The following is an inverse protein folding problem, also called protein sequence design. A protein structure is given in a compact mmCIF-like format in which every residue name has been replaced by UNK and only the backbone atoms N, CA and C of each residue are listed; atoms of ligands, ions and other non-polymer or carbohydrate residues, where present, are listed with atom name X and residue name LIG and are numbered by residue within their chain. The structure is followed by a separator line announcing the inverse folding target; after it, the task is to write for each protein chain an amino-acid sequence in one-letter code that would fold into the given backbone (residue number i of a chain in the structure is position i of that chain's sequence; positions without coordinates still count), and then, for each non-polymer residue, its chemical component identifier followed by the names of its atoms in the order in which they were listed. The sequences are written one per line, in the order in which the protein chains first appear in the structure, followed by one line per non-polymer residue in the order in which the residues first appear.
data_IF_009874398200
#
_entry.id   IF_009874398200
#
_cell.length_a   1.000
_cell.length_b   1.000
_cell.length_c   1.000
_cell.angle_alpha   90.00
_cell.angle_beta   90.00
_cell.angle_gamma   90.00
#
_symmetry.space_group_name_H-M   'P 1'
#
loop_
_entity.id
_entity.type
_entity.pdbx_description
1 polymer ?
#
# COMPACT_ATOMS: atom_id res chain seq x y z
N UNK A 1 69.00 19.24 -33.19
CA UNK A 1 69.59 17.87 -32.67
C UNK A 1 69.95 17.15 -31.39
N UNK A 2 69.43 16.51 -30.50
CA UNK A 2 68.02 15.61 -30.50
C UNK A 2 67.73 15.82 -29.30
N UNK A 3 66.03 15.70 -28.86
CA UNK A 3 65.75 14.68 -28.34
C UNK A 3 66.04 14.15 -27.03
N UNK A 4 65.54 14.49 -25.93
CA UNK A 4 64.86 13.77 -24.98
C UNK A 4 64.52 14.25 -23.64
N UNK A 5 63.27 14.64 -23.82
CA UNK A 5 62.59 15.81 -23.09
C UNK A 5 61.23 14.65 -22.71
N UNK A 6 61.41 13.45 -21.95
CA UNK A 6 60.54 12.19 -21.27
C UNK A 6 59.20 12.65 -20.66
N UNK A 7 57.96 13.31 -21.62
CA UNK A 7 57.17 13.51 -21.04
C UNK A 7 56.48 12.14 -19.89
N UNK A 8 56.77 12.38 -18.59
CA UNK A 8 55.69 11.80 -17.77
C UNK A 8 54.42 12.24 -17.57
N UNK A 9 53.23 11.81 -18.63
CA UNK A 9 52.23 12.46 -18.26
C UNK A 9 51.76 11.09 -17.72
N UNK A 10 51.39 11.39 -16.36
CA UNK A 10 50.77 10.75 -15.11
C UNK A 10 49.21 10.30 -15.73
N UNK A 11 49.00 9.92 -16.75
CA UNK A 11 47.35 8.80 -16.89
C UNK A 11 46.96 9.15 -15.32
N UNK A 12 46.16 10.11 -14.43
CA UNK A 12 45.24 9.95 -13.29
C UNK A 12 43.97 9.47 -14.51
N UNK A 13 43.65 8.16 -14.06
CA UNK A 13 41.95 7.40 -14.64
C UNK A 13 41.36 8.00 -13.33
N UNK A 14 40.32 9.28 -13.99
CA UNK A 14 39.40 9.63 -12.60
C UNK A 14 38.26 8.16 -13.21
N UNK A 15 38.65 7.92 -12.20
CA UNK A 15 37.53 6.59 -11.76
C UNK A 15 36.32 7.77 -11.57
N UNK A 16 35.26 8.18 -12.36
CA UNK A 16 33.89 8.48 -12.36
C UNK A 16 33.24 7.68 -11.64
N UNK A 17 33.11 7.79 -10.69
CA UNK A 17 32.07 6.93 -9.81
C UNK A 17 30.63 7.36 -10.48
N UNK A 18 30.03 6.45 -11.05
CA UNK A 18 29.09 6.76 -11.60
C UNK A 18 27.60 6.33 -10.36
N UNK A 19 27.12 7.72 -9.91
CA UNK A 19 26.16 7.52 -8.51
C UNK A 19 25.38 6.74 -9.44
N UNK A 20 25.10 5.32 -9.28
CA UNK A 20 24.04 4.71 -9.46
C UNK A 20 22.23 5.46 -9.04
N UNK A 21 21.71 6.10 -10.06
CA UNK A 21 20.61 6.89 -9.49
C UNK A 21 19.78 6.13 -8.31
N UNK A 22 19.20 6.97 -7.69
CA UNK A 22 19.15 6.47 -6.47
C UNK A 22 17.28 5.70 -6.74
N UNK A 23 16.91 4.77 -6.91
CA UNK A 23 15.81 3.69 -6.82
C UNK A 23 14.79 4.71 -6.48
N UNK A 24 13.53 5.32 -6.89
CA UNK A 24 12.55 5.91 -6.46
C UNK A 24 11.58 5.05 -6.26
N UNK A 25 11.34 5.09 -4.79
CA UNK A 25 10.52 4.17 -4.16
C UNK A 25 9.11 4.89 -3.70
N UNK A 26 7.56 3.88 -3.55
CA UNK A 26 6.70 5.12 -3.94
C UNK A 26 5.83 4.02 -3.01
N UNK A 27 4.34 4.78 -3.33
CA UNK A 27 3.53 3.63 -3.19
C UNK A 27 2.85 4.00 -4.39
N UNK A 28 2.17 2.64 -5.13
CA UNK A 28 1.31 2.06 -6.29
C UNK A 28 0.44 1.59 -5.86
N UNK A 29 -0.73 2.40 -6.04
CA UNK A 29 -2.23 2.52 -5.68
C UNK A 29 -2.98 2.04 -6.45
N UNK A 30 -3.87 1.61 -6.41
CA UNK A 30 -5.08 0.98 -7.40
C UNK A 30 -6.00 2.12 -7.21
N UNK A 31 -7.28 2.29 -7.54
CA UNK A 31 -8.07 3.07 -7.87
C UNK A 31 -9.31 2.85 -6.49
N UNK A 32 -9.61 4.67 -5.62
CA UNK A 32 -10.43 4.15 -4.80
C UNK A 32 -11.71 3.41 -5.22
N UNK A 33 -11.88 2.22 -4.76
CA UNK A 33 -13.66 1.46 -4.48
C UNK A 33 -14.59 1.99 -3.66
N UNK A 34 -15.49 2.44 -3.47
CA UNK A 34 -16.85 2.86 -3.21
C UNK A 34 -17.90 1.94 -2.05
N UNK A 35 -17.87 1.94 -1.24
CA UNK A 35 -19.06 0.96 -0.55
C UNK A 35 -20.67 1.90 -0.55
N UNK A 36 -21.59 1.21 -0.44
CA UNK A 36 -22.75 1.94 -0.64
C UNK A 36 -23.73 1.42 1.03
N UNK A 37 -23.97 2.34 1.60
CA UNK A 37 -25.15 1.88 2.67
C UNK A 37 -25.99 2.52 2.42
N UNK A 38 -27.45 2.65 3.22
CA UNK A 38 -28.53 3.32 3.49
C UNK A 38 -28.39 4.54 4.72
N UNK A 39 -28.27 5.39 4.45
CA UNK A 39 -28.37 6.61 5.86
C UNK A 39 -29.31 6.30 6.27
N UNK A 40 -28.96 5.72 7.40
CA UNK A 40 -30.33 5.59 8.47
C UNK A 40 -31.65 6.89 8.81
N UNK A 41 -30.43 8.11 8.86
CA UNK A 41 -31.76 8.98 9.61
C UNK A 41 -32.63 9.34 8.49
N UNK A 42 -32.07 9.46 7.19
CA UNK A 42 -32.99 10.11 6.69
C UNK A 42 -33.31 9.32 5.12
N UNK A 43 -33.04 7.53 5.28
CA UNK A 43 -33.86 6.91 4.25
C UNK A 43 -33.13 6.73 2.73
N UNK A 44 -32.05 7.00 2.56
CA UNK A 44 -31.60 7.62 0.86
C UNK A 44 -30.19 6.59 0.85
N UNK A 45 -29.76 6.35 0.35
CA UNK A 45 -28.71 5.98 -0.50
C UNK A 45 -27.51 6.38 -0.09
N UNK A 46 -26.08 6.35 0.58
CA UNK A 46 -25.03 7.27 0.36
C UNK A 46 -23.62 6.27 0.27
N UNK A 47 -22.73 7.04 0.07
CA UNK A 47 -21.17 6.30 0.38
C UNK A 47 -20.72 5.77 1.79
N UNK A 48 -20.65 4.65 2.04
CA UNK A 48 -20.15 4.55 2.98
C UNK A 48 -18.94 4.45 3.67
N UNK A 49 -17.81 4.01 2.40
CA UNK A 49 -16.68 3.79 2.89
C UNK A 49 -15.73 4.25 1.00
N UNK A 50 -14.88 4.84 1.08
CA UNK A 50 -13.83 4.55 0.06
C UNK A 50 -12.68 3.48 0.43
N UNK A 51 -12.01 2.67 -0.30
CA UNK A 51 -11.36 1.76 -0.36
C UNK A 51 -10.15 1.70 -0.79
N UNK A 52 -8.93 1.57 -1.02
CA UNK A 52 -7.96 1.07 -1.98
C UNK A 52 -6.98 -0.05 -1.63
N UNK A 53 -6.31 -0.71 -2.14
CA UNK A 53 -5.06 -1.29 -2.46
C UNK A 53 -3.77 -1.12 -3.04
N UNK A 54 -2.83 -0.81 -2.52
CA UNK A 54 -1.10 -0.88 -3.26
C UNK A 54 -0.23 -1.10 -2.49
N UNK A 55 0.91 -1.04 -3.01
CA UNK A 55 2.14 -1.93 -2.68
C UNK A 55 2.99 -0.69 -2.58
N UNK A 56 4.34 -1.03 -1.56
CA UNK A 56 4.88 0.04 -1.61
C UNK A 56 6.29 -0.69 -2.87
N UNK A 57 7.02 -0.36 -3.77
CA UNK A 57 7.86 -0.56 -4.75
C UNK A 57 8.15 0.87 -5.40
N UNK A 58 9.11 0.28 -6.37
CA UNK A 58 9.79 1.16 -7.00
C UNK A 58 8.69 1.53 -8.68
N UNK A 59 9.01 3.06 -9.23
CA UNK A 59 7.83 3.26 -10.18
C UNK A 59 8.34 2.30 -11.25
N UNK A 60 9.48 1.99 -11.81
CA UNK A 60 9.63 1.36 -12.62
C UNK A 60 9.94 -0.20 -11.97
N UNK A 61 10.46 -1.21 -13.26
CA UNK A 61 10.30 -2.79 -12.76
C UNK A 61 11.62 -3.19 -12.04
N UNK A 62 12.26 -2.20 -11.54
CA UNK A 62 13.50 -2.84 -10.50
C UNK A 62 13.41 -3.48 -9.32
N UNK A 63 11.92 -3.09 -8.83
CA UNK A 63 11.62 -3.62 -7.43
C UNK A 63 9.86 -3.64 -7.52
N UNK A 64 9.10 -4.63 -6.90
CA UNK A 64 9.53 -5.99 -5.90
C UNK A 64 10.56 -7.02 -6.90
N UNK A 65 11.45 -7.77 -6.21
CA UNK A 65 12.07 -8.58 -6.95
C UNK A 65 11.66 -10.01 -6.20
N UNK A 66 11.25 -11.04 -7.27
CA UNK A 66 11.64 -12.66 -7.15
C UNK A 66 11.89 -12.76 -5.50
N UNK A 67 11.13 -13.45 -4.46
CA UNK A 67 11.27 -13.72 -3.61
C UNK A 67 11.88 -12.70 -2.60
N UNK A 68 12.18 -11.55 -2.60
CA UNK A 68 12.06 -10.06 -2.16
C UNK A 68 10.98 -9.61 -1.09
N UNK A 69 11.19 -9.64 0.11
CA UNK A 69 9.75 -9.20 1.00
C UNK A 69 9.57 -7.28 0.55
N UNK A 70 8.34 -7.07 0.16
CA UNK A 70 7.79 -6.08 0.18
C UNK A 70 6.57 -5.74 0.69
N UNK A 71 6.58 -4.39 1.17
CA UNK A 71 4.84 -4.19 1.82
C UNK A 71 4.03 -3.75 0.81
N UNK A 72 2.51 -4.67 1.15
CA UNK A 72 1.31 -3.99 0.64
C UNK A 72 0.43 -3.48 1.56
N UNK A 73 -0.25 -2.16 1.12
CA UNK A 73 -1.72 -1.45 2.21
C UNK A 73 -2.64 -1.89 1.30
N UNK A 74 -3.64 -1.70 2.57
CA UNK A 74 -5.28 -1.39 2.37
C UNK A 74 -4.91 -0.47 3.01
N UNK A 75 -5.80 0.93 2.78
CA UNK A 75 -6.49 1.86 3.01
C UNK A 75 -7.70 2.33 2.64
N UNK A 76 -8.36 2.71 3.82
CA UNK A 76 -10.16 3.30 3.52
C UNK A 76 -10.11 4.49 4.61
N UNK A 77 -11.44 4.82 4.39
CA UNK A 77 -11.95 6.09 5.16
C UNK A 77 -13.12 5.34 4.86
N UNK A 78 -14.28 6.04 6.27
CA UNK A 78 -15.93 6.16 6.20
C UNK A 78 -16.12 7.78 6.08
N UNK A 79 -16.84 7.67 5.30
CA UNK A 79 -17.56 8.94 5.01
C UNK A 79 -18.54 9.03 5.28
N UNK A 80 -19.55 8.04 5.30
CA UNK A 80 -21.36 7.59 5.11
C UNK A 80 -21.16 7.67 6.98
N UNK A 81 -23.32 7.70 7.05
CA UNK A 81 -23.10 7.50 8.20
C UNK A 81 -24.36 5.83 8.27
N UNK A 82 -23.43 4.89 8.93
CA UNK A 82 -23.39 4.24 9.23
C UNK A 82 -24.79 3.75 10.41
N UNK A 83 -25.58 2.61 10.54
CA UNK A 83 -26.60 2.20 11.29
C UNK A 83 -26.28 2.25 13.10
N UNK A 84 -26.97 1.93 13.59
CA UNK A 84 -26.52 1.24 14.91
C UNK A 84 -25.79 0.12 14.70
N UNK A 85 -24.86 0.39 15.68
CA UNK A 85 -23.59 -0.64 15.98
C UNK A 85 -22.24 0.52 15.36
N UNK A 86 -21.97 1.23 14.33
CA UNK A 86 -21.36 2.48 13.70
C UNK A 86 -20.67 1.50 12.85
N UNK A 87 -19.48 2.17 12.13
CA UNK A 87 -18.95 1.42 10.93
C UNK A 87 -17.54 0.36 11.41
N UNK A 88 -17.52 -0.74 11.23
CA UNK A 88 -16.87 -1.71 11.56
C UNK A 88 -16.24 -2.39 10.09
N UNK A 89 -15.04 -2.62 10.06
CA UNK A 89 -14.54 -3.33 9.35
C UNK A 89 -13.82 -4.60 9.21
N UNK A 90 -13.76 -5.31 8.24
CA UNK A 90 -13.06 -6.61 8.29
C UNK A 90 -12.28 -6.43 6.79
N UNK A 91 -10.58 -6.03 6.89
CA UNK A 91 -9.83 -6.11 6.06
C UNK A 91 -9.32 -7.81 5.39
N UNK A 92 -9.86 -8.34 4.14
CA UNK A 92 -9.45 -9.69 3.76
C UNK A 92 -8.84 -9.23 2.78
N UNK A 93 -7.80 -9.97 2.19
CA UNK A 93 -7.04 -9.99 1.17
C UNK A 93 -6.76 -11.02 0.03
N UNK A 94 -6.86 -11.27 -0.97
CA UNK A 94 -6.84 -12.61 -1.73
C UNK A 94 -5.06 -11.97 -2.59
N UNK A 95 -4.30 -12.68 -2.42
CA UNK A 95 -2.98 -12.56 -2.58
C UNK A 95 -2.57 -12.77 -4.30
N UNK A 96 -1.76 -12.15 -5.04
CA UNK A 96 -1.70 -12.91 -6.51
C UNK A 96 -0.98 -14.10 -6.32
N UNK A 97 -0.96 -14.93 -7.76
CA UNK A 97 -0.23 -15.94 -7.85
C UNK A 97 1.28 -15.98 -6.77
N UNK A 98 1.32 -17.31 -6.23
CA UNK A 98 3.01 -17.81 -5.92
C UNK A 98 3.31 -16.31 -4.73
N UNK A 99 1.93 -15.87 -4.20
CA UNK A 99 2.29 -14.65 -2.83
C UNK A 99 1.96 -15.04 -1.86
N UNK A 100 2.54 -15.13 -0.76
CA UNK A 100 2.41 -15.27 0.62
C UNK A 100 3.20 -14.09 1.48
N UNK A 101 2.21 -14.01 3.13
CA UNK A 101 2.85 -12.71 3.98
C UNK A 101 3.58 -13.43 4.94
N UNK A 102 4.94 -12.70 5.19
CA UNK A 102 6.28 -12.82 5.39
C UNK A 102 6.07 -12.55 7.15
N UNK A 103 6.12 -13.30 8.08
CA UNK A 103 5.66 -13.50 9.17
C UNK A 103 6.47 -13.75 10.24
N UNK A 104 6.32 -12.76 11.06
CA UNK A 104 7.58 -13.09 12.44
C UNK A 104 8.89 -11.98 11.73
N UNK A 105 9.12 -11.07 11.17
CA UNK A 105 10.06 -10.21 10.71
C UNK A 105 10.18 -9.33 11.55
N UNK A 106 10.81 -9.11 12.08
CA UNK A 106 10.93 -7.99 13.23
C UNK A 106 11.42 -6.43 12.41
N UNK A 107 11.94 -6.85 11.13
CA UNK A 107 12.46 -5.67 10.72
C UNK A 107 11.07 -5.33 9.57
N UNK A 108 10.05 -5.88 9.42
CA UNK A 108 8.84 -5.76 8.78
C UNK A 108 7.66 -6.11 9.08
N UNK A 109 7.00 -5.72 10.24
CA UNK A 109 6.12 -5.97 11.09
C UNK A 109 5.27 -5.54 10.39
N UNK A 110 3.97 -6.55 10.73
CA UNK A 110 2.75 -5.54 9.69
C UNK A 110 2.30 -4.28 10.83
N UNK A 111 2.01 -3.33 10.04
CA UNK A 111 1.69 -1.94 11.07
C UNK A 111 0.04 -1.52 10.88
N UNK A 112 -0.55 -0.84 11.73
CA UNK A 112 -2.03 -0.47 11.95
C UNK A 112 -1.78 1.29 11.89
N UNK A 113 -2.56 1.94 11.39
CA UNK A 113 -2.86 3.26 11.32
C UNK A 113 -4.28 3.73 11.48
N UNK A 114 -4.45 4.78 12.15
CA UNK A 114 -5.77 5.58 11.72
C UNK A 114 -5.51 6.75 11.62
N UNK A 115 -6.17 7.39 11.37
CA UNK A 115 -6.31 8.90 10.69
C UNK A 115 -7.52 9.68 10.89
N UNK A 116 -7.51 10.69 11.11
CA UNK A 116 -8.65 11.92 10.62
C UNK A 116 -9.13 12.06 9.29
N UNK A 117 -10.44 11.95 8.61
CA UNK A 117 -9.85 12.32 7.17
C UNK A 117 -10.11 13.74 7.02
N UNK A 118 -10.36 14.46 7.90
CA UNK A 118 -10.28 15.90 7.74
C UNK A 118 -8.48 16.19 7.71
N UNK A 119 -7.42 15.44 8.18
CA UNK A 119 -6.62 16.12 8.12
C UNK A 119 -5.50 14.26 8.48
N UNK A 120 -5.71 14.03 7.19
CA UNK A 120 -4.66 12.70 7.08
C UNK A 120 -2.99 12.65 7.47
N UNK A 121 -2.53 13.86 7.61
CA UNK A 121 -1.23 13.69 8.09
C UNK A 121 -1.03 13.51 9.74
N UNK A 122 -2.55 13.83 10.03
CA UNK A 122 -2.56 13.37 11.66
C UNK A 122 -2.85 11.67 11.93
N UNK A 123 -1.73 10.91 10.88
CA UNK A 123 -2.04 9.65 11.41
C UNK A 123 -1.19 8.76 12.64
N UNK A 124 -2.00 8.27 13.32
CA UNK A 124 -1.49 7.62 14.38
C UNK A 124 -1.30 5.95 14.36
N UNK A 125 -0.17 5.03 14.81
CA UNK A 125 -0.02 4.53 14.77
C UNK A 125 -0.58 3.17 15.88
N UNK A 126 -1.34 1.93 16.02
CA UNK A 126 -2.03 0.82 16.93
C UNK A 126 -0.90 0.62 17.55
N UNK A 127 -0.58 1.02 18.77
CA UNK A 127 0.89 0.44 19.40
C UNK A 127 0.37 -0.18 20.73
N UNK A 128 -1.65 -0.57 21.05
CA UNK A 128 -1.76 -1.36 21.98
C UNK A 128 -1.59 -2.20 21.84
N UNK A 129 -0.70 -3.10 20.91
CA UNK A 129 -1.10 -4.65 20.59
C UNK A 129 -2.54 -5.02 19.56
N UNK A 130 -3.58 -4.13 19.59
CA UNK A 130 -4.34 -4.32 18.65
C UNK A 130 -4.38 -4.54 17.17
N UNK A 131 -2.53 -4.24 16.72
CA UNK A 131 -2.63 -4.53 15.34
C UNK A 131 -1.79 -6.19 15.35
N UNK A 132 -2.51 -6.58 14.54
CA UNK A 132 -2.37 -8.43 14.40
C UNK A 132 -1.17 -8.73 14.23
N UNK A 133 -0.09 -9.52 14.95
CA UNK A 133 1.42 -10.15 14.61
C UNK A 133 1.38 -10.69 13.79
N UNK A 134 0.26 -11.53 13.33
CA UNK A 134 0.11 -12.49 11.95
C UNK A 134 -1.16 -12.24 11.47
N UNK A 135 -1.54 -12.66 10.18
CA UNK A 135 -2.57 -12.86 8.87
C UNK A 135 -3.47 -13.77 9.67
N UNK A 136 -4.51 -13.82 9.19
CA UNK A 136 -5.53 -15.40 9.46
C UNK A 136 -5.57 -15.76 7.92
N UNK A 137 -5.75 -16.95 7.73
CA UNK A 137 -5.70 -17.40 6.24
C UNK A 137 -7.05 -18.15 6.56
N UNK A 138 -8.03 -17.84 5.78
CA UNK A 138 -9.29 -18.05 5.73
C UNK A 138 -10.11 -18.81 4.95
N UNK A 139 -9.35 -18.84 3.24
CA UNK A 139 -9.67 -18.80 2.28
C UNK A 139 -8.52 -19.76 1.64
N UNK A 140 -8.47 -20.43 0.62
CA UNK A 140 -6.98 -20.77 0.09
C UNK A 140 -6.47 -19.36 -0.72
N UNK A 141 -5.67 -18.82 0.04
CA UNK A 141 -4.71 -17.40 -0.99
C UNK A 141 -5.54 -15.85 -0.33
N UNK A 142 -6.29 -16.08 0.23
CA UNK A 142 -6.98 -14.95 1.50
C UNK A 142 -6.51 -15.38 2.40
N UNK A 143 -6.06 -13.87 3.11
CA UNK A 143 -5.77 -13.19 4.15
C UNK A 143 -6.39 -12.46 4.66
N UNK A 144 -6.75 -12.61 6.18
CA UNK A 144 -7.72 -11.52 6.82
C UNK A 144 -6.19 -11.08 7.63
N UNK A 145 -6.82 -9.39 8.32
CA UNK A 145 -6.00 -9.01 8.67
C UNK A 145 -6.76 -7.78 9.89
N UNK A 146 -7.85 -9.01 10.65
CA UNK A 146 -8.71 -7.88 12.05
C UNK A 146 -7.60 -8.28 13.22
N UNK A 147 -7.60 -6.71 13.89
CA UNK A 147 -7.28 -6.64 15.19
C UNK A 147 -7.31 -7.58 16.31
N UNK A 148 -6.33 -7.60 16.82
CA UNK A 148 -5.77 -9.07 18.18
C UNK A 148 -5.52 -8.37 19.14
N UNK A 149 -5.51 -7.93 20.04
CA UNK A 149 -6.42 -8.33 21.07
C UNK A 149 -7.57 -7.20 20.94
N UNK A 150 -8.31 -7.01 20.83
CA UNK A 150 -9.18 -5.73 21.43
C UNK A 150 -10.32 -5.11 20.61
N UNK A 151 -10.62 -5.26 19.41
CA UNK A 151 -12.20 -4.67 18.96
C UNK A 151 -12.64 -6.00 18.27
N UNK A 152 -12.26 -7.01 19.11
CA UNK A 152 -13.11 -8.44 18.47
C UNK A 152 -12.54 -8.45 17.00
N UNK A 153 -13.42 -9.16 16.40
CA UNK A 153 -13.12 -9.47 15.04
C UNK A 153 -13.57 -8.72 13.49
N UNK A 154 -13.38 -6.96 14.16
CA UNK A 154 -13.40 -6.06 12.94
C UNK A 154 -12.67 -4.94 13.27
N UNK A 155 -12.26 -4.23 12.73
CA UNK A 155 -11.82 -2.35 12.83
C UNK A 155 -12.63 -1.64 13.50
N UNK A 156 -12.81 -0.82 13.83
CA UNK A 156 -13.69 0.44 14.12
C UNK A 156 -13.12 0.94 13.24
N UNK A 157 -13.87 1.61 12.64
CA UNK A 157 -13.63 2.97 11.89
C UNK A 157 -14.71 3.80 11.48
N UNK A 158 -15.32 4.89 12.68
CA UNK A 158 -16.57 5.47 12.95
C UNK A 158 -16.41 6.84 11.41
N UNK A 159 -17.33 6.79 11.31
CA UNK A 159 -17.39 8.09 10.28
C UNK A 159 -16.68 9.63 10.21
N UNK A 160 -15.80 9.94 9.55
CA UNK A 160 -14.81 10.28 9.51
C UNK A 160 -13.54 10.50 10.14
N UNK A 161 -13.24 9.12 10.06
CA UNK A 161 -11.47 8.20 10.67
C UNK A 161 -11.59 7.38 9.32
N UNK A 162 -10.58 6.94 9.12
CA UNK A 162 -9.64 5.79 7.95
C UNK A 162 -9.01 5.05 9.18
N UNK A 163 -8.95 3.79 7.90
CA UNK A 163 -7.96 2.61 8.56
C UNK A 163 -6.62 2.35 7.62
N UNK A 164 -5.42 2.12 7.81
CA UNK A 164 -4.46 1.74 6.76
C UNK A 164 -3.56 0.44 7.72
N UNK A 165 -3.23 -0.30 6.50
CA UNK A 165 -2.94 -1.66 7.69
C UNK A 165 -1.76 -1.79 6.32
N UNK A 166 -0.74 -1.91 6.59
CA UNK A 166 0.60 -2.23 5.93
C UNK A 166 0.92 -4.07 6.33
N UNK A 167 1.36 -4.62 5.32
CA UNK A 167 1.72 -5.82 5.51
C UNK A 167 2.82 -6.39 5.20
N UNK A 168 3.58 -7.02 5.14
CA UNK A 168 4.79 -7.64 3.94
C UNK A 168 4.51 -8.96 3.41
N UNK A 169 4.60 -8.80 2.37
CA UNK A 169 4.47 -10.07 1.11
C UNK A 169 5.48 -10.64 0.30
N UNK A 170 5.95 -11.63 0.13
CA UNK A 170 6.45 -11.98 -1.12
C UNK A 170 6.30 -12.39 -2.13
N UNK A 171 6.39 -12.48 -3.24
CA UNK A 171 6.13 -12.77 -4.64
C UNK A 171 7.37 -13.82 -4.97
N UNK A 172 7.23 -15.62 -4.84
CA UNK A 172 7.79 -16.55 -5.63
C UNK A 172 7.71 -16.49 -6.89
N UNK A 173 7.30 -16.06 -8.06
CA UNK A 173 7.42 -16.03 -9.51
C UNK A 173 6.97 -14.59 -9.32
N UNK A 174 7.33 -14.44 -11.39
CA UNK A 174 7.59 -13.21 -11.80
C UNK A 174 5.98 -12.76 -11.85
N UNK A 175 5.85 -11.61 -11.75
CA UNK A 175 4.17 -10.95 -11.97
C UNK A 175 4.45 -9.83 -12.92
N UNK A 176 3.96 -10.04 -14.05
CA UNK A 176 3.78 -8.99 -15.22
C UNK A 176 2.72 -8.11 -15.19
N UNK A 177 2.25 -7.54 -14.20
CA UNK A 177 1.33 -6.71 -13.83
C UNK A 177 -0.01 -7.15 -14.93
N UNK A 178 -0.69 -5.92 -15.24
CA UNK A 178 -1.98 -6.20 -15.77
C UNK A 178 -1.89 -7.25 -17.10
N UNK A 179 -0.41 -7.53 -17.14
CA UNK A 179 -0.18 -8.46 -18.69
C UNK A 179 -0.75 -9.97 -18.74
N UNK A 180 -0.81 -10.26 -17.29
CA UNK A 180 -0.86 -11.42 -16.63
C UNK A 180 -2.38 -11.67 -15.48
N UNK A 181 -3.35 -10.76 -16.57
CA UNK A 181 -4.70 -10.79 -15.56
C UNK A 181 -4.73 -11.07 -13.91
N UNK A 182 -5.74 -11.58 -13.49
CA UNK A 182 -5.86 -11.39 -12.27
C UNK A 182 -4.67 -12.29 -10.95
N UNK A 183 -3.75 -12.90 -12.09
CA UNK A 183 -2.60 -14.13 -11.43
C UNK A 183 -1.82 -12.62 -10.82
N UNK A 184 -2.03 -11.72 -10.75
CA UNK A 184 -0.78 -10.65 -10.53
C UNK A 184 -1.81 -9.86 -9.85
N UNK A 185 -2.65 -9.63 -9.23
CA UNK A 185 -3.17 -8.61 -8.64
C UNK A 185 -3.59 -9.15 -7.32
N UNK A 186 -3.32 -7.72 -6.29
CA UNK A 186 -3.93 -7.60 -5.19
C UNK A 186 -5.60 -7.46 -5.11
N UNK A 187 -6.15 -8.54 -4.40
CA UNK A 187 -7.50 -8.34 -4.64
C UNK A 187 -8.01 -8.08 -3.01
N UNK A 188 -8.50 -6.50 -2.48
CA UNK A 188 -9.33 -6.28 -1.50
C UNK A 188 -10.69 -7.06 -1.40
N UNK A 189 -11.07 -7.63 -0.31
CA UNK A 189 -12.19 -7.88 0.30
C UNK A 189 -12.95 -7.52 1.48
N UNK A 190 -13.17 -6.00 1.33
CA UNK A 190 -13.20 -5.21 2.71
C UNK A 190 -14.86 -5.38 2.48
N UNK A 191 -15.41 -6.23 4.04
CA UNK A 191 -16.33 -5.85 4.48
C UNK A 191 -16.25 -5.21 5.61
N UNK A 192 -17.83 -4.18 5.03
CA UNK A 192 -17.87 -2.57 5.80
C UNK A 192 -18.97 -3.09 6.36
N UNK A 193 -18.83 -3.42 7.76
CA UNK A 193 -19.95 -3.85 8.37
C UNK A 193 -20.98 -2.44 9.34
N UNK A 194 -22.21 -1.93 8.46
CA UNK A 194 -23.13 -0.95 8.58
C UNK A 194 -24.01 -1.12 9.37
N UNK A 195 -24.39 -2.11 10.07
CA UNK A 195 -25.67 -2.59 10.81
C UNK A 195 -26.97 -2.61 10.01
N UNK A 196 -26.65 -2.65 8.78
CA UNK A 196 -27.69 -3.04 7.69
C UNK A 196 -27.43 -3.47 6.87
N UNK A 197 -26.80 -3.64 5.62
CA UNK A 197 -26.49 -4.49 4.74
C UNK A 197 -24.98 -4.81 4.64
N UNK A 198 -24.28 -4.01 5.21
CA UNK A 198 -22.92 -4.78 5.52
C UNK A 198 -22.43 -5.41 4.37
N UNK A 199 -21.77 -3.77 3.06
CA UNK A 199 -21.51 -4.30 2.05
C UNK A 199 -19.97 -4.42 1.22
N UNK A 200 -19.43 -5.01 1.02
CA UNK A 200 -18.43 -5.08 0.51
C UNK A 200 -18.03 -4.34 -0.51
N UNK A 201 -16.53 -4.22 -0.17
CA UNK A 201 -15.74 -3.53 -1.58
C UNK A 201 -14.71 -4.34 -1.84
N UNK A 202 -14.53 -4.12 -3.25
CA UNK A 202 -13.13 -4.78 -3.81
C UNK A 202 -11.89 -4.01 -4.40
N UNK A 203 -11.56 -3.38 -3.69
CA UNK A 203 -10.17 -2.62 -4.32
C UNK A 203 -9.28 -3.46 -5.04
N UNK A 204 -8.53 -3.09 -6.34
CA UNK A 204 -7.58 -3.76 -7.16
C UNK A 204 -6.36 -3.01 -7.25
N UNK A 205 -5.65 -3.67 -7.03
CA UNK A 205 -3.95 -3.38 -7.74
C UNK A 205 -3.23 -4.28 -8.48
N UNK A 206 -2.92 -4.01 -9.81
CA UNK A 206 -1.74 -4.85 -10.18
C UNK A 206 -0.31 -4.70 -9.79
N UNK A 207 0.29 -5.78 -9.89
CA UNK A 207 1.87 -5.96 -9.36
C UNK A 207 2.78 -6.34 -9.88
N UNK A 208 4.07 -5.60 -10.62
CA UNK A 208 4.98 -6.19 -11.32
C UNK A 208 6.28 -6.62 -10.18
N UNK A 209 6.20 -7.60 -10.67
CA UNK A 209 7.85 -8.41 -9.83
C UNK A 209 8.59 -8.83 -10.47
N UNK A 210 9.63 -8.21 -10.98
CA UNK A 210 10.82 -8.51 -11.98
C UNK A 210 12.06 -9.81 -11.50
N UNK A 211 12.51 -10.56 -12.09
CA UNK A 211 13.21 -11.40 -11.60
C UNK A 211 14.21 -11.06 -11.02
N UNK A 212 15.18 -11.63 -10.26
CA UNK A 212 15.89 -11.49 -9.30
C UNK A 212 17.19 -11.33 -9.85
N UNK A 213 17.65 -10.02 -10.03
CA UNK A 213 19.22 -9.37 -10.96
C UNK A 213 19.09 -9.25 -12.06
N UNK A 214 17.69 -8.65 -12.07
CA UNK A 214 17.36 -7.83 -12.92
C UNK A 214 16.53 -6.74 -13.20
N UNK A 215 17.32 -5.53 -13.72
CA UNK A 215 16.03 -4.13 -13.63
C UNK A 215 15.66 -4.17 -15.16
N UNK A 216 14.12 -4.23 -15.43
CA UNK A 216 13.29 -3.91 -16.19
C UNK A 216 13.24 -2.81 -16.66
N UNK A 217 13.76 -2.50 -17.76
CA UNK A 217 12.82 -1.04 -17.95
C UNK A 217 11.18 -0.84 -19.13
N UNK A 218 10.50 -0.58 -18.63
CA UNK A 218 9.62 -0.76 -18.76
C UNK A 218 9.41 0.05 -20.56
N UNK A 219 9.08 -0.48 -21.64
CA UNK A 219 8.38 0.28 -22.89
C UNK A 219 7.00 0.24 -22.91
N UNK A 220 6.84 1.79 -22.18
CA UNK A 220 5.40 2.51 -22.42
C UNK A 220 4.85 2.32 -21.35
N UNK A 221 4.45 3.34 -20.56
CA UNK A 221 3.36 3.37 -19.06
C UNK A 221 2.60 2.91 -19.11
N UNK A 222 1.89 2.75 -18.14
CA UNK A 222 0.59 2.28 -17.60
C UNK A 222 0.08 3.10 -16.59
N UNK A 223 -1.06 3.89 -16.89
CA UNK A 223 -1.72 4.68 -15.85
C UNK A 223 -2.08 4.30 -14.46
N UNK A 224 -1.20 4.24 -13.15
CA UNK A 224 -0.76 3.71 -11.82
C UNK A 224 -1.52 5.35 -11.50
N UNK A 225 -3.08 5.37 -11.21
CA UNK A 225 -3.48 6.68 -10.66
C UNK A 225 -2.69 7.08 -9.65
N UNK A 226 -1.70 8.63 -9.91
CA UNK A 226 -0.76 9.10 -9.07
C UNK A 226 0.02 7.98 -8.14
N UNK A 227 1.65 7.92 -8.56
CA UNK A 227 2.12 7.78 -6.97
C UNK A 227 2.11 8.86 -6.56
N UNK A 228 1.73 8.71 -5.17
CA UNK A 228 1.95 9.41 -3.73
C UNK A 228 2.94 9.05 -3.70
N UNK A 229 4.30 10.23 -3.17
CA UNK A 229 5.21 10.86 -2.51
C UNK A 229 4.80 9.40 -1.14
N UNK A 230 5.76 9.07 -0.68
CA UNK A 230 5.74 8.30 0.88
C UNK A 230 5.78 9.22 1.49
N UNK A 231 4.53 9.42 2.44
CA UNK A 231 4.68 9.76 4.27
C UNK A 231 5.76 8.77 4.36
N UNK A 232 6.82 10.06 5.02
CA UNK A 232 8.61 9.34 4.78
C UNK A 232 8.39 8.06 5.99
N UNK A 233 8.47 6.58 5.75
CA UNK A 233 8.62 5.79 6.73
C UNK A 233 10.44 5.90 7.59
N UNK A 234 11.20 6.66 6.84
CA UNK A 234 12.53 6.72 7.00
C UNK A 234 13.14 8.13 7.02
N UNK A 235 12.42 8.78 8.67
CA UNK A 235 13.05 9.43 9.12
C UNK A 235 11.90 10.60 10.09
N UNK A 236 12.22 10.52 11.41
CA UNK A 236 11.17 11.46 12.39
C UNK A 236 12.42 13.00 12.47
N UNK A 237 11.81 14.22 11.64
CA UNK A 237 11.65 14.92 12.83
C UNK A 237 10.32 16.08 11.58
N UNK A 238 9.54 16.37 12.82
CA UNK A 238 8.03 17.30 12.78
C UNK A 238 8.78 18.79 12.37
N UNK A 239 8.30 19.60 12.01
CA UNK A 239 7.06 20.04 11.03
C UNK A 239 7.47 20.69 9.75
N UNK A 240 6.61 20.76 8.78
CA UNK A 240 6.37 21.77 8.14
C UNK A 240 4.65 20.99 7.04
N UNK A 241 3.95 21.47 6.62
CA UNK A 241 2.81 21.56 5.46
C UNK A 241 3.02 22.27 4.63
N UNK A 242 2.60 21.52 3.54
CA UNK A 242 1.32 22.57 3.07
C UNK A 242 0.22 20.85 2.81
N UNK A 243 -0.74 21.24 2.50
CA UNK A 243 -2.37 20.43 2.28
C UNK A 243 -2.49 20.49 0.95
N UNK A 244 -2.33 19.48 0.63
CA UNK A 244 -3.73 19.75 -0.81
C UNK A 244 -4.84 18.52 -1.19
N UNK A 245 -5.94 18.66 -0.22
CA UNK A 245 -6.88 18.14 -0.86
C UNK A 245 -8.58 18.78 -0.64
N UNK A 246 -8.45 19.75 -1.61
CA UNK A 246 -9.84 20.47 -2.89
C UNK A 246 -10.35 19.48 -2.98
N UNK A 247 -11.26 19.15 -2.56
CA UNK A 247 -12.78 18.14 -3.36
C UNK A 247 -13.71 18.99 -3.06
N UNK A 248 -13.99 20.12 -4.29
CA UNK A 248 -15.52 20.53 -4.28
C UNK A 248 -16.25 19.50 -4.04
N UNK A 249 -16.90 19.34 -3.07
CA UNK A 249 -18.51 19.20 -3.03
C UNK A 249 -19.59 20.04 -4.47
N UNK A 250 -20.22 19.59 -4.47
CA UNK A 250 -21.57 19.82 -5.51
C UNK A 250 -22.78 19.37 -5.24
#
# INVERSE_FOLDING_TARGET
MSLLQRFALSLALLLASTATPAQTMAWIDGAFEPSYTLNCAHGYSEVLTQSLIGYYGATDASYPKVGDPYYVRVLLGTVGAPCAGGAQVSVRVLFPLATAPVTGDPLRPIRCFSFPLSNPDQMAEYTDGSCPLTPTLIEPGVWQYNPTPGFGAAWPVPTGQGLQIWFPVSSQVVLNGIASGDDARFFGRIWNIDGVYSPESFPRQWVFVAPAGQDLIFENGFESSQARPALDAETIPTPASPSLFDVHLH
#
